data_IF_706118234576
#
_entry.id   IF_706118234576
#
_cell.length_a   1.000
_cell.length_b   1.000
_cell.length_c   1.000
_cell.angle_alpha   90.00
_cell.angle_beta   90.00
_cell.angle_gamma   90.00
#
_symmetry.space_group_name_H-M   'P 1'
#
loop_
_entity.id
_entity.type
_entity.pdbx_description
1 polymer ?
#
# COMPACT_ATOMS: atom_id res chain seq x y z
N UNK A 1 -18.27 -6.94 7.85
CA UNK A 1 -16.65 -6.88 7.15
C UNK A 1 -16.54 -5.06 6.97
N UNK A 2 -15.25 -4.80 7.04
CA UNK A 2 -14.51 -3.50 7.11
C UNK A 2 -13.93 -2.91 6.36
N UNK A 3 -13.88 -2.03 5.43
CA UNK A 3 -13.48 -1.72 4.68
C UNK A 3 -11.55 -1.69 4.45
N UNK A 4 -10.68 -2.35 3.72
CA UNK A 4 -9.27 -2.04 4.07
C UNK A 4 -8.97 -1.55 2.61
N UNK A 5 -7.72 -0.81 2.99
CA UNK A 5 -7.13 0.05 1.74
C UNK A 5 -5.32 -0.19 2.18
N UNK A 6 -4.61 -0.92 1.36
CA UNK A 6 -3.47 -1.35 1.77
C UNK A 6 -2.60 -0.24 -0.01
N UNK A 7 -1.33 0.14 0.49
CA UNK A 7 -0.64 0.76 -0.63
C UNK A 7 0.56 -0.95 -0.37
N UNK A 8 1.03 -1.11 -1.87
CA UNK A 8 2.22 -2.13 -2.05
C UNK A 8 2.67 -1.32 -3.21
N UNK A 9 4.20 -2.01 -2.89
CA UNK A 9 5.28 -1.56 -3.47
C UNK A 9 6.41 -2.21 -3.73
N UNK A 10 6.98 -1.81 -4.88
CA UNK A 10 8.51 -2.97 -4.94
C UNK A 10 8.86 -2.18 -5.98
N UNK A 11 10.66 -2.68 -5.72
CA UNK A 11 11.62 -1.61 -6.85
C UNK A 11 12.84 -2.76 -6.63
N UNK A 12 12.65 -3.84 -5.96
CA UNK A 12 13.48 -5.44 -6.37
C UNK A 12 12.95 -6.57 -6.55
N UNK A 13 13.85 -6.99 -7.89
CA UNK A 13 13.71 -8.34 -7.94
C UNK A 13 13.63 -9.55 -6.91
N UNK A 14 13.18 -10.66 -6.90
CA UNK A 14 13.20 -11.49 -6.11
C UNK A 14 13.21 -13.15 -6.83
N UNK A 15 14.01 -14.12 -6.57
CA UNK A 15 13.88 -15.35 -7.09
C UNK A 15 13.17 -15.17 -8.65
N UNK A 16 13.66 -14.23 -9.52
CA UNK A 16 13.71 -14.69 -10.75
C UNK A 16 11.94 -13.76 -11.43
N UNK A 17 11.60 -13.19 -10.23
CA UNK A 17 10.18 -12.44 -10.18
C UNK A 17 10.56 -11.05 -10.57
N UNK A 18 10.16 -10.38 -11.46
CA UNK A 18 9.86 -8.87 -11.62
C UNK A 18 8.93 -8.33 -10.58
N UNK A 19 9.29 -6.76 -10.02
CA UNK A 19 8.81 -5.87 -9.29
C UNK A 19 7.14 -6.14 -9.43
N UNK A 20 7.03 -5.83 -11.22
CA UNK A 20 5.67 -6.11 -11.56
C UNK A 20 5.01 -7.86 -11.34
N UNK A 21 5.85 -8.60 -11.50
CA UNK A 21 5.12 -9.71 -11.12
C UNK A 21 5.01 -10.15 -9.71
N UNK A 22 5.76 -9.76 -8.75
CA UNK A 22 5.58 -10.06 -7.39
C UNK A 22 4.29 -8.84 -6.76
N UNK A 23 4.24 -7.95 -7.51
CA UNK A 23 2.93 -7.03 -6.51
C UNK A 23 1.71 -7.64 -7.50
N UNK A 24 1.58 -8.65 -8.54
CA UNK A 24 0.31 -9.41 -8.88
C UNK A 24 0.64 -10.46 -8.29
N UNK A 25 1.18 -11.09 -7.72
CA UNK A 25 1.63 -12.56 -7.00
C UNK A 25 0.61 -12.20 -5.66
N UNK A 26 1.40 -11.07 -4.99
CA UNK A 26 0.81 -10.49 -3.27
C UNK A 26 -0.31 -10.00 -3.73
N UNK A 27 -1.10 -9.26 -4.72
CA UNK A 27 -2.69 -9.26 -4.76
C UNK A 27 -3.84 -10.91 -4.90
N UNK A 28 -3.10 -11.27 -4.93
CA UNK A 28 -3.66 -13.01 -5.16
C UNK A 28 -3.35 -13.58 -4.21
N UNK A 29 -2.30 -13.52 -3.23
CA UNK A 29 -2.05 -13.65 -1.59
C UNK A 29 -3.51 -13.36 -0.91
N UNK A 30 -3.23 -11.94 -0.79
CA UNK A 30 -4.12 -11.36 -0.19
C UNK A 30 -5.44 -11.17 -0.66
N UNK A 31 -5.82 -11.82 -2.03
CA UNK A 31 -7.39 -11.65 -2.22
C UNK A 31 -7.64 -13.29 -1.48
N UNK A 32 -6.53 -13.66 -0.68
CA UNK A 32 -7.01 -15.23 0.19
C UNK A 32 -7.81 -14.59 1.34
N UNK A 33 -7.18 -13.82 2.11
CA UNK A 33 -7.51 -12.57 3.44
C UNK A 33 -8.76 -11.95 3.27
N UNK A 34 -8.82 -11.13 2.03
CA UNK A 34 -9.18 -10.11 1.73
C UNK A 34 -10.82 -10.41 0.66
N UNK A 35 -12.33 -10.10 1.20
CA UNK A 35 -12.91 -10.21 0.00
C UNK A 35 -13.34 -9.00 -0.56
N UNK A 36 -13.55 -9.00 -1.86
CA UNK A 36 -14.25 -7.96 -2.88
C UNK A 36 -13.02 -7.05 -3.23
N UNK A 37 -12.16 -7.47 -3.92
CA UNK A 37 -10.97 -6.94 -4.19
C UNK A 37 -11.22 -5.70 -4.91
N UNK A 38 -10.45 -4.50 -5.32
CA UNK A 38 -10.48 -3.52 -6.62
C UNK A 38 -8.95 -3.43 -6.51
N UNK A 39 -8.20 -2.85 -7.39
CA UNK A 39 -7.33 -2.79 -7.39
C UNK A 39 -6.64 -1.74 -8.64
N UNK A 40 -5.46 -0.48 -8.23
CA UNK A 40 -5.47 0.65 -9.13
C UNK A 40 -4.40 -0.12 -10.18
N UNK A 41 -4.54 0.58 -11.18
CA UNK A 41 -3.27 0.57 -11.96
C UNK A 41 -2.11 0.73 -10.93
N UNK A 42 -1.08 0.55 -12.02
CA UNK A 42 0.34 0.62 -11.45
C UNK A 42 0.98 1.99 -11.89
N UNK A 43 1.91 2.53 -11.01
CA UNK A 43 2.07 3.91 -11.01
C UNK A 43 4.12 3.61 -10.38
N UNK A 44 5.21 4.05 -11.41
CA UNK A 44 6.35 4.56 -11.20
C UNK A 44 6.65 5.76 -10.48
N UNK A 45 7.23 5.40 -9.42
CA UNK A 45 7.97 6.65 -8.66
C UNK A 45 9.44 6.59 -8.33
N UNK A 46 10.06 8.00 -8.12
CA UNK A 46 11.44 8.37 -7.36
C UNK A 46 11.33 7.66 -6.43
N UNK A 47 11.76 7.42 -5.41
CA UNK A 47 12.80 6.85 -4.12
C UNK A 47 12.07 7.99 -3.40
N UNK A 48 11.88 8.41 -2.36
CA UNK A 48 11.51 9.65 -1.36
C UNK A 48 12.53 9.76 -0.36
N UNK A 49 12.98 8.44 0.12
CA UNK A 49 13.56 9.14 1.42
C UNK A 49 15.08 8.32 1.50
N UNK A 50 15.69 7.34 0.29
CA UNK A 50 16.42 7.13 0.23
C UNK A 50 16.71 7.35 -1.11
N UNK A 51 17.31 7.97 -1.96
CA UNK A 51 17.38 8.60 -3.54
C UNK A 51 18.49 7.07 -4.27
N UNK A 52 19.50 6.71 -3.68
CA UNK A 52 20.30 5.83 -4.05
C UNK A 52 19.75 4.47 -4.58
N UNK A 53 18.63 4.08 -5.19
CA UNK A 53 18.12 3.01 -5.41
C UNK A 53 16.85 3.21 -6.54
N UNK A 54 16.77 2.13 -7.01
CA UNK A 54 15.70 2.01 -8.61
C UNK A 54 14.35 2.77 -7.89
N UNK A 55 13.53 2.93 -9.31
CA UNK A 55 12.39 3.69 -8.82
C UNK A 55 11.41 2.47 -8.45
N UNK A 56 10.60 2.55 -7.86
CA UNK A 56 9.23 2.17 -7.50
C UNK A 56 8.07 1.82 -8.12
N UNK A 57 7.51 0.95 -8.21
CA UNK A 57 6.23 0.77 -8.44
C UNK A 57 5.26 0.25 -7.61
N UNK A 58 4.48 0.91 -7.86
CA UNK A 58 3.33 1.29 -6.74
C UNK A 58 1.78 1.47 -6.91
N UNK A 59 0.59 0.35 -6.41
CA UNK A 59 -0.39 0.37 -6.46
C UNK A 59 -1.10 0.57 -4.90
N UNK A 60 -1.97 0.48 -5.33
CA UNK A 60 -2.80 0.18 -4.37
C UNK A 60 -4.22 -0.84 -4.56
N UNK A 61 -4.91 -1.38 -3.43
CA UNK A 61 -5.64 -2.12 -3.61
C UNK A 61 -6.80 -2.17 -2.05
N UNK A 62 -8.03 -1.62 -2.61
CA UNK A 62 -8.99 -2.37 -1.39
C UNK A 62 -9.55 -3.41 -1.17
N UNK A 63 -10.23 -3.88 -0.44
CA UNK A 63 -10.89 -5.11 0.05
C UNK A 63 -11.65 -5.08 1.31
N UNK A 64 -12.28 -6.15 1.69
CA UNK A 64 -13.24 -6.22 3.06
C UNK A 64 -12.68 -7.09 3.58
N UNK A 65 -12.49 -7.06 4.79
CA UNK A 65 -11.96 -7.51 5.99
C UNK A 65 -12.98 -7.93 6.59
N UNK A 66 -12.87 -9.52 7.16
CA UNK A 66 -13.67 -9.94 8.65
C UNK A 66 -14.06 -9.18 9.28
N UNK A 67 -14.88 -8.91 9.96
CA UNK A 67 -14.86 -8.14 11.70
C UNK A 67 -14.25 -8.90 12.23
N UNK A 68 -14.31 -10.58 12.46
CA UNK A 68 -13.45 -11.18 13.04
C UNK A 68 -12.10 -11.18 13.32
N UNK A 69 -11.68 -10.43 12.05
CA UNK A 69 -9.86 -10.54 11.73
C UNK A 69 -9.72 -9.01 12.72
N UNK A 70 -8.88 -9.21 13.63
CA UNK A 70 -8.34 -7.69 14.10
C UNK A 70 -7.15 -7.32 13.65
N UNK A 71 -6.66 -5.83 13.30
CA UNK A 71 -6.06 -5.41 12.90
C UNK A 71 -4.35 -5.77 12.86
N UNK A 72 -4.15 -6.31 14.09
CA UNK A 72 -2.73 -6.64 14.40
C UNK A 72 -2.97 -8.07 13.48
N UNK A 73 -3.85 -9.18 13.36
CA UNK A 73 -3.63 -10.17 12.66
C UNK A 73 -3.83 -10.06 11.08
N UNK A 74 -4.32 -8.87 10.46
CA UNK A 74 -4.06 -8.61 8.97
C UNK A 74 -2.60 -8.02 9.13
N UNK A 75 -2.12 -7.84 9.92
CA UNK A 75 -0.03 -6.80 9.50
C UNK A 75 0.56 -8.20 10.00
N UNK A 76 0.14 -9.39 10.68
CA UNK A 76 1.20 -10.56 10.79
C UNK A 76 0.91 -11.31 9.36
N UNK A 77 -0.17 -11.20 8.51
CA UNK A 77 -0.68 -12.19 7.88
C UNK A 77 0.66 -11.12 6.29
N UNK A 78 -0.02 -10.10 6.49
CA UNK A 78 0.71 -9.17 5.22
C UNK A 78 2.11 -9.44 5.51
N UNK A 79 2.85 -9.41 6.92
CA UNK A 79 4.33 -9.44 7.26
C UNK A 79 4.91 -11.21 6.51
N UNK A 80 3.74 -12.35 6.44
CA UNK A 80 4.17 -13.39 6.44
C UNK A 80 4.05 -13.23 4.85
N UNK A 81 3.22 -12.55 3.54
CA UNK A 81 3.46 -12.48 2.46
C UNK A 81 4.65 -11.94 1.87
N UNK A 82 5.15 -10.35 2.92
CA UNK A 82 6.14 -9.75 2.45
C UNK A 82 7.70 -11.11 2.81
N UNK A 83 7.50 -11.77 3.36
CA UNK A 83 8.42 -12.50 3.81
C UNK A 83 8.96 -13.58 2.93
N UNK A 84 7.52 -14.29 2.27
CA UNK A 84 7.79 -15.40 1.15
C UNK A 84 8.05 -14.75 -0.09
N UNK A 85 8.01 -13.20 -0.50
CA UNK A 85 8.69 -12.56 -1.52
C UNK A 85 9.95 -11.91 -1.15
N UNK A 86 10.84 -12.28 -0.06
CA UNK A 86 12.07 -12.20 -0.04
C UNK A 86 12.48 -10.90 0.86
N UNK A 87 11.17 -10.04 1.48
CA UNK A 87 11.55 -9.24 2.43
C UNK A 87 12.27 -9.65 4.00
N UNK A 88 13.34 -8.91 4.30
CA UNK A 88 13.71 -9.25 5.58
C UNK A 88 14.17 -7.90 6.69
N UNK A 89 13.40 -7.33 6.74
CA UNK A 89 12.93 -6.24 7.53
C UNK A 89 14.33 -5.75 8.77
N UNK A 90 15.05 -6.65 9.28
CA UNK A 90 16.19 -7.06 10.25
C UNK A 90 17.46 -6.57 9.55
N UNK A 91 17.06 -7.32 7.89
CA UNK A 91 18.98 -6.86 6.91
C UNK A 91 18.31 -5.94 6.13
N UNK A 92 17.41 -5.25 6.00
CA UNK A 92 17.23 -4.38 5.05
C UNK A 92 17.50 -2.58 5.58
N UNK A 93 18.08 -2.28 4.98
CA UNK A 93 18.34 -0.35 4.96
C UNK A 93 17.24 0.04 5.37
N UNK A 94 16.77 1.12 5.92
CA UNK A 94 15.25 1.44 6.51
C UNK A 94 15.13 2.50 4.92
N UNK A 95 13.81 1.97 4.72
CA UNK A 95 13.05 2.86 3.19
C UNK A 95 14.43 2.65 2.01
N UNK A 96 15.26 1.50 2.08
CA UNK A 96 15.73 1.13 1.05
C UNK A 96 15.10 0.26 -0.20
N UNK A 97 15.60 -0.49 -0.73
CA UNK A 97 14.88 -1.54 -1.51
C UNK A 97 14.55 -2.74 -1.17
N UNK A 98 13.66 -2.86 -1.87
CA UNK A 98 12.86 -4.08 -1.34
C UNK A 98 11.85 -4.61 -1.82
N UNK A 99 11.84 -5.80 -1.88
CA UNK A 99 11.20 -6.24 -3.37
C UNK A 99 9.38 -6.48 -2.91
N UNK A 100 9.06 -6.92 -1.81
CA UNK A 100 7.68 -6.02 -1.48
C UNK A 100 7.33 -5.28 -0.06
N UNK A 101 6.68 -4.39 0.04
CA UNK A 101 6.59 -3.58 0.98
C UNK A 101 4.88 -3.08 0.65
N UNK A 102 4.14 -3.69 2.05
CA UNK A 102 2.46 -3.54 2.12
C UNK A 102 2.29 -2.36 3.26
N UNK A 103 2.07 -1.46 3.03
CA UNK A 103 0.92 -0.75 4.37
C UNK A 103 -0.18 -0.65 4.56
N UNK A 104 -0.65 -1.08 5.56
CA UNK A 104 -2.16 -0.73 5.48
C UNK A 104 -2.55 0.36 6.23
N UNK A 105 -2.87 1.28 4.75
CA UNK A 105 -3.24 3.00 4.83
C UNK A 105 -4.41 3.19 5.55
N UNK A 106 -5.77 2.46 5.64
CA UNK A 106 -7.11 2.98 6.20
C UNK A 106 -7.80 1.00 6.53
N UNK A 107 -8.54 1.58 7.64
CA UNK A 107 -9.43 0.08 7.98
C UNK A 107 -10.53 1.28 8.33
N UNK A 108 -11.74 1.02 7.57
CA UNK A 108 -12.69 1.32 7.89
C UNK A 108 -13.11 1.40 9.59
N UNK A 109 -13.36 2.83 10.45
CA UNK A 109 -13.87 2.86 11.93
C UNK A 109 -12.87 2.54 12.60
N UNK A 110 -11.83 2.32 12.40
CA UNK A 110 -10.45 1.84 12.83
C UNK A 110 -9.64 2.62 13.22
N UNK A 111 -9.60 3.66 14.37
CA UNK A 111 -7.73 4.45 14.81
C UNK A 111 -7.23 3.78 15.81
N UNK A 112 -6.01 3.37 15.55
CA UNK A 112 -5.05 2.82 15.99
C UNK A 112 -3.43 3.93 16.22
N UNK A 113 -2.97 3.27 17.26
CA UNK A 113 -2.08 4.60 17.25
C UNK A 113 -1.03 3.18 18.24
N UNK A 114 -0.71 2.44 17.97
CA UNK A 114 -0.07 1.61 18.80
C UNK A 114 2.18 1.34 18.07
N UNK A 115 2.71 1.03 18.84
CA UNK A 115 4.50 1.39 18.68
C UNK A 115 4.62 0.55 16.96
N UNK A 116 3.50 -0.77 16.89
CA UNK A 116 3.95 -1.33 15.50
C UNK A 116 3.14 -1.40 14.32
N UNK A 117 1.69 -0.33 14.56
CA UNK A 117 0.54 -0.45 13.85
C UNK A 117 -0.05 1.08 14.05
N UNK A 118 -0.10 1.79 12.97
CA UNK A 118 -0.97 3.24 13.15
C UNK A 118 -1.76 2.89 12.01
N UNK A 119 -3.17 3.30 12.30
CA UNK A 119 -4.35 3.29 11.69
C UNK A 119 -5.32 4.72 11.47
N UNK A 120 -5.17 5.83 10.67
CA UNK A 120 -4.57 5.88 9.40
C UNK A 120 -2.78 5.53 9.73
N UNK A 121 -2.42 5.06 8.33
CA UNK A 121 -0.98 5.10 7.93
C UNK A 121 -0.10 6.81 8.58
N UNK A 122 0.15 7.02 9.19
CA UNK A 122 0.59 8.20 9.59
C UNK A 122 1.13 9.33 8.59
N UNK A 123 1.74 8.54 7.66
CA UNK A 123 2.39 9.58 6.09
C UNK A 123 1.58 9.30 4.98
N UNK A 124 0.27 9.22 4.87
CA UNK A 124 -0.37 8.92 3.90
C UNK A 124 -0.70 10.17 3.02
N UNK A 125 -0.72 11.51 4.26
CA UNK A 125 -0.79 12.82 3.74
C UNK A 125 0.64 13.08 2.80
N UNK A 126 1.39 12.26 2.97
CA UNK A 126 2.94 12.98 2.10
C UNK A 126 3.24 12.23 1.36
N UNK A 127 2.53 11.27 0.77
CA UNK A 127 2.59 10.07 -0.51
C UNK A 127 2.18 10.41 -1.59
N UNK A 128 1.93 11.23 -2.15
CA UNK A 128 1.15 10.99 -3.57
C UNK A 128 1.52 9.67 -4.20
N UNK A 129 2.51 8.94 -4.67
CA UNK A 129 2.37 7.57 -4.79
C UNK A 129 1.80 6.71 -3.78
N UNK A 130 0.91 6.89 -3.15
CA UNK A 130 -0.07 6.30 -2.24
C UNK A 130 -2.06 7.27 -2.16
N UNK A 131 -1.42 7.92 -2.04
CA UNK A 131 -2.76 9.10 -2.51
C UNK A 131 -3.63 8.65 -3.89
N UNK A 132 -2.58 8.97 -4.91
CA UNK A 132 -2.91 8.57 -6.39
C UNK A 132 -3.58 7.64 -6.64
N UNK A 133 -2.97 6.10 -6.59
CA UNK A 133 -3.53 4.72 -7.02
C UNK A 133 -4.91 4.49 -6.01
N UNK A 134 -4.88 4.90 -4.64
CA UNK A 134 -6.06 5.39 -3.66
C UNK A 134 -7.12 6.15 -4.19
N UNK A 135 -6.85 7.10 -4.81
CA UNK A 135 -8.32 7.62 -5.34
C UNK A 135 -8.88 7.64 -6.48
N UNK A 136 -8.02 6.03 -7.12
CA UNK A 136 -8.05 5.54 -8.35
C UNK A 136 -8.97 4.53 -8.14
N UNK A 137 -9.23 3.87 -6.72
CA UNK A 137 -10.24 2.95 -6.86
C UNK A 137 -11.38 3.25 -5.53
N UNK A 138 -10.83 4.14 -5.29
CA UNK A 138 -12.19 4.48 -4.37
C UNK A 138 -13.52 4.89 -5.04
N UNK A 139 -15.11 4.56 -4.09
CA UNK A 139 -16.18 4.62 -5.01
C UNK A 139 -16.75 6.18 -4.89
N UNK A 140 -17.29 6.71 -5.99
CA UNK A 140 -17.61 7.97 -6.14
C UNK A 140 -18.80 8.50 -4.79
N UNK A 141 -19.45 7.49 -4.35
CA UNK A 141 -20.84 7.21 -3.55
C UNK A 141 -20.03 6.36 -2.10
N UNK A 142 -20.15 5.90 -2.39
CA UNK A 142 -19.32 4.77 -1.03
C UNK A 142 -18.64 5.58 -0.31
N UNK A 143 -17.49 6.49 -0.81
CA UNK A 143 -16.28 6.59 -0.22
C UNK A 143 -16.22 8.13 -0.11
N UNK A 144 -17.30 8.93 -0.35
CA UNK A 144 -17.08 10.04 -0.67
C UNK A 144 -16.61 11.13 0.34
N UNK A 145 -16.66 11.06 1.98
CA UNK A 145 -16.11 11.36 2.67
C UNK A 145 -14.73 11.32 2.68
N UNK A 146 -14.25 9.96 2.43
CA UNK A 146 -12.79 9.21 2.29
C UNK A 146 -11.95 10.00 1.09
N UNK A 147 -12.99 9.99 -0.27
CA UNK A 147 -12.25 10.47 -1.56
C UNK A 147 -12.09 12.32 -0.87
N UNK A 148 -13.25 13.13 -0.30
CA UNK A 148 -12.69 14.15 -0.14
C UNK A 148 -11.77 14.35 0.82
N UNK A 149 -11.33 13.78 1.43
CA UNK A 149 -10.48 13.84 2.84
C UNK A 149 -8.99 13.47 1.84
N UNK A 150 -9.21 12.67 1.42
CA UNK A 150 -7.74 12.36 0.37
C UNK A 150 -7.26 12.99 -0.54
N UNK A 151 -8.31 13.79 -1.34
CA UNK A 151 -8.30 14.49 -2.40
C UNK A 151 -7.58 16.17 -1.47
N UNK A 152 -8.21 16.08 -0.49
CA UNK A 152 -7.42 17.64 0.60
C UNK A 152 -5.93 17.23 0.74
N UNK A 153 -5.31 16.57 0.89
CA UNK A 153 -4.62 15.28 1.12
C UNK A 153 -3.00 16.09 -0.36
N UNK A 154 -3.70 15.34 -1.41
CA UNK A 154 -3.43 15.62 -2.41
C UNK A 154 -3.09 16.86 -3.15
N UNK A 155 -3.91 17.54 -2.70
CA UNK A 155 -4.25 18.92 -3.08
C UNK A 155 -3.21 20.12 -2.48
N UNK A 156 -2.43 19.70 -1.28
CA UNK A 156 -1.39 19.97 -0.37
C UNK A 156 0.03 19.96 -0.52
N UNK A 157 0.46 18.72 -1.68
CA UNK A 157 1.17 17.98 -2.28
C UNK A 157 1.73 18.64 -3.54
N UNK A 158 3.25 19.07 -3.31
CA UNK A 158 3.42 19.07 -5.01
C UNK A 158 3.21 18.63 -6.51
N UNK A 159 3.07 19.07 -7.23
CA UNK A 159 2.80 18.69 -8.81
C UNK A 159 3.58 16.50 -8.01
N UNK A 160 2.90 15.90 -8.73
CA UNK A 160 2.61 14.45 -8.95
C UNK A 160 3.70 13.92 -10.44
N UNK A 161 4.45 14.95 -10.51
CA UNK A 161 4.89 15.30 -12.28
C UNK A 161 5.83 13.93 -12.45
N UNK A 162 6.33 13.17 -11.70
CA UNK A 162 7.35 12.28 -11.17
C UNK A 162 6.34 10.74 -10.81
N UNK A 163 5.26 11.13 -10.70
CA UNK A 163 4.46 10.02 -10.60
C UNK A 163 3.72 9.49 -12.24
N UNK A 164 4.41 8.34 -13.06
CA UNK A 164 4.03 8.08 -14.09
C UNK A 164 2.86 6.30 -13.67
N UNK A 165 1.67 6.44 -14.34
CA UNK A 165 0.65 5.64 -14.62
C UNK A 165 1.50 4.68 -15.30
N UNK A 166 1.36 3.03 -15.52
CA UNK A 166 1.35 2.12 -16.58
C UNK A 166 0.87 1.36 -17.18
#
# INVERSE_FOLDING_TARGET
MKKVILGLGSNRNYNGLTSLQILSKACASLSEILSFITLSSVYISKPMYYEKQDNFYNMALSGFLDDAILPEVLLEKIHLIEKEFGRNREKEIRNGPRSLDIDIEYIEGISLNTENLKIPHPKIKERTFVLVPVLEILDKTADEKLMEEFSSYLQNLPDAKDLVKI
#
